data_IF_909733637642
#
_entry.id   IF_909733637642
#
_cell.length_a   1.000
_cell.length_b   1.000
_cell.length_c   1.000
_cell.angle_alpha   90.00
_cell.angle_beta   90.00
_cell.angle_gamma   90.00
#
_symmetry.space_group_name_H-M   'P 1'
#
loop_
_entity.id
_entity.type
_entity.pdbx_description
1 polymer ?
#
# COMPACT_ATOMS: atom_id res chain seq x y z
N UNK A 1 11.85 -15.07 4.22
CA UNK A 1 10.81 -14.72 4.07
C UNK A 1 10.09 -14.61 5.07
N UNK A 2 10.09 -13.08 5.27
CA UNK A 2 8.90 -13.03 6.66
C UNK A 2 7.31 -12.64 6.43
N UNK A 3 7.33 -12.41 5.27
CA UNK A 3 6.11 -12.11 4.68
C UNK A 3 5.48 -12.41 3.80
N UNK A 4 3.96 -13.10 2.96
CA UNK A 4 3.57 -13.18 1.75
C UNK A 4 4.26 -12.42 0.66
N UNK A 5 4.84 -13.12 -0.02
CA UNK A 5 5.06 -12.28 -1.60
C UNK A 5 4.67 -12.86 -2.52
N UNK A 6 3.59 -11.96 -3.28
CA UNK A 6 3.14 -12.17 -4.67
C UNK A 6 4.39 -12.38 -5.79
N UNK A 7 4.04 -13.11 -6.99
CA UNK A 7 4.77 -13.56 -8.03
C UNK A 7 4.02 -13.30 -9.17
N UNK A 8 4.66 -13.35 -10.13
CA UNK A 8 4.19 -13.48 -11.53
C UNK A 8 3.02 -12.08 -11.95
N UNK A 9 3.17 -10.39 -11.25
CA UNK A 9 2.22 -9.68 -11.57
C UNK A 9 2.76 -9.72 -13.31
N UNK A 10 1.28 -9.24 -13.87
CA UNK A 10 0.98 -9.30 -15.41
C UNK A 10 0.51 -7.48 -15.38
N UNK A 11 0.51 -6.97 -16.32
CA UNK A 11 -0.17 -5.98 -16.95
C UNK A 11 -1.30 -5.47 -16.79
N UNK A 12 -2.35 -6.45 -16.78
CA UNK A 12 -3.48 -6.66 -16.11
C UNK A 12 -3.52 -6.39 -14.45
N UNK A 13 -2.62 -6.50 -13.67
CA UNK A 13 -2.78 -6.65 -11.97
C UNK A 13 -2.32 -4.80 -12.04
N UNK A 14 -0.99 -4.59 -13.04
CA UNK A 14 -0.84 -3.26 -13.23
C UNK A 14 -1.93 -2.22 -13.28
N UNK A 15 -2.92 -2.40 -14.46
CA UNK A 15 -4.19 -1.46 -14.77
C UNK A 15 -5.44 -1.47 -13.82
N UNK A 16 -5.24 -2.78 -13.58
CA UNK A 16 -5.77 -2.73 -11.85
C UNK A 16 -5.69 -1.97 -10.73
N UNK A 17 -4.31 -1.95 -10.41
CA UNK A 17 -3.80 -0.97 -9.49
C UNK A 17 -3.75 0.37 -9.93
N UNK A 18 -3.98 0.80 -11.08
CA UNK A 18 -3.75 2.08 -11.48
C UNK A 18 -2.24 2.27 -11.54
N UNK A 19 -1.01 1.46 -11.87
CA UNK A 19 0.54 1.57 -11.52
C UNK A 19 0.85 1.78 -13.21
N UNK A 20 1.69 2.35 -13.26
CA UNK A 20 2.63 2.91 -14.29
C UNK A 20 3.53 1.75 -14.88
N UNK A 21 3.24 0.98 -15.91
CA UNK A 21 3.38 -0.63 -15.97
C UNK A 21 5.19 -0.01 -17.11
N UNK A 22 6.00 -0.63 -16.80
CA UNK A 22 7.55 -0.57 -17.95
C UNK A 22 7.34 -1.38 -18.87
N UNK A 23 6.86 -0.61 -20.52
CA UNK A 23 6.86 -1.47 -21.56
C UNK A 23 8.24 -1.48 -22.16
N UNK A 24 9.16 -0.68 -21.86
CA UNK A 24 10.21 -0.37 -22.46
C UNK A 24 11.40 -1.40 -21.75
N UNK A 25 10.83 -1.68 -20.39
CA UNK A 25 11.96 -2.42 -19.52
C UNK A 25 11.99 -4.06 -19.04
N UNK A 26 11.01 -4.31 -20.30
CA UNK A 26 10.69 -6.15 -20.13
C UNK A 26 8.95 -6.37 -19.54
N UNK A 27 8.69 -5.28 -19.01
CA UNK A 27 7.06 -5.12 -18.17
C UNK A 27 6.95 -5.55 -16.83
N UNK A 28 7.05 -4.21 -15.70
CA UNK A 28 6.99 -4.53 -14.58
C UNK A 28 6.23 -3.36 -14.07
N UNK A 29 5.76 -3.29 -13.17
CA UNK A 29 5.20 -2.58 -12.19
C UNK A 29 5.58 -1.81 -11.29
N UNK A 30 6.04 -0.26 -11.41
CA UNK A 30 6.78 0.01 -10.89
C UNK A 30 6.67 0.37 -9.24
N UNK A 31 7.05 1.38 -8.04
CA UNK A 31 6.42 1.00 -7.10
C UNK A 31 4.81 1.48 -7.06
N UNK A 32 4.31 0.51 -6.30
CA UNK A 32 2.65 0.68 -6.02
C UNK A 32 2.35 0.10 -4.59
N UNK A 33 2.57 1.39 -3.71
CA UNK A 33 2.43 0.89 -2.05
C UNK A 33 1.33 1.61 -1.89
N UNK A 34 0.46 0.68 -1.01
CA UNK A 34 -0.84 0.76 -0.42
C UNK A 34 -1.17 0.58 1.12
N UNK A 35 -1.63 1.56 1.82
CA UNK A 35 -1.96 1.31 3.52
C UNK A 35 -3.57 0.93 3.12
N UNK A 36 -4.12 -0.56 3.59
CA UNK A 36 -5.25 -0.86 3.34
C UNK A 36 -5.75 -0.98 4.94
N UNK A 37 -7.08 -0.13 5.48
CA UNK A 37 -8.10 -0.57 6.33
C UNK A 37 -8.53 -1.95 6.15
N UNK A 38 -9.01 -2.44 7.56
CA UNK A 38 -10.17 -3.29 7.55
C UNK A 38 -11.49 -3.46 6.65
N UNK A 39 -11.12 -4.17 5.95
CA UNK A 39 -12.32 -4.28 4.56
C UNK A 39 -11.70 -3.68 3.54
N UNK A 40 -10.84 -3.54 2.85
CA UNK A 40 -9.74 -3.26 1.93
C UNK A 40 -10.17 -1.70 1.36
N UNK A 41 -10.61 -0.85 2.50
CA UNK A 41 -10.43 0.65 2.21
C UNK A 41 -9.19 1.12 1.83
N UNK A 42 -8.77 1.79 1.11
CA UNK A 42 -7.96 2.61 0.89
C UNK A 42 -7.61 3.50 2.08
N UNK A 43 -6.18 3.89 2.77
CA UNK A 43 -6.37 4.37 3.99
C UNK A 43 -4.83 5.73 2.99
N UNK A 44 -4.38 5.16 2.29
CA UNK A 44 -3.06 5.62 1.57
C UNK A 44 -2.16 4.86 0.50
N UNK A 45 -2.10 5.95 -0.22
CA UNK A 45 -1.18 5.17 -1.57
C UNK A 45 -0.20 6.22 -2.12
N UNK A 46 0.41 5.74 -2.39
CA UNK A 46 2.18 6.19 -3.17
C UNK A 46 2.39 5.55 -4.43
N UNK A 47 2.85 6.21 -5.81
CA UNK A 47 3.41 5.98 -6.66
C UNK A 47 4.32 6.20 -7.18
N UNK A 48 5.52 5.55 -7.57
CA UNK A 48 6.50 6.56 -7.80
C UNK A 48 6.65 5.63 -9.42
N UNK A 49 7.16 6.96 -10.46
CA UNK A 49 7.79 6.36 -11.64
C UNK A 49 9.14 6.33 -11.52
N UNK A 50 10.29 5.89 -10.23
CA UNK A 50 11.51 6.01 -10.25
C UNK A 50 12.44 5.43 -9.09
N UNK A 51 13.43 5.21 -8.27
CA UNK A 51 14.22 4.92 -7.54
C UNK A 51 13.92 5.55 -6.25
N UNK A 52 13.40 7.24 -6.25
CA UNK A 52 12.69 7.90 -5.48
C UNK A 52 11.44 8.28 -5.10
N UNK A 53 10.52 7.90 -3.82
CA UNK A 53 9.79 8.21 -3.51
C UNK A 53 9.30 6.64 -3.20
N UNK A 54 9.50 6.16 -2.18
CA UNK A 54 8.89 5.22 -1.37
C UNK A 54 8.26 5.20 0.27
N UNK A 55 7.37 4.80 0.62
CA UNK A 55 6.35 5.22 1.99
C UNK A 55 7.58 4.81 2.72
N UNK A 56 7.84 5.50 3.81
CA UNK A 56 8.55 5.55 5.27
C UNK A 56 8.12 4.29 6.27
N UNK A 57 8.50 3.50 6.02
CA UNK A 57 7.94 2.21 7.49
C UNK A 57 7.70 3.37 8.70
N UNK A 58 8.56 3.71 9.21
CA UNK A 58 8.09 4.75 10.33
C UNK A 58 6.91 5.51 10.16
N UNK A 59 6.69 6.58 9.09
CA UNK A 59 5.65 6.81 8.79
C UNK A 59 4.08 6.42 8.65
N UNK A 60 4.17 5.28 8.26
CA UNK A 60 3.55 4.04 7.58
C UNK A 60 2.98 3.12 9.68
N UNK A 61 3.61 3.35 10.11
CA UNK A 61 3.67 2.86 11.49
C UNK A 61 2.88 3.69 11.94
N UNK A 62 3.46 4.70 12.57
CA UNK A 62 2.68 5.70 12.97
C UNK A 62 1.56 5.76 12.71
N UNK A 63 1.22 6.19 11.30
CA UNK A 63 -0.24 6.31 10.76
C UNK A 63 -1.24 5.49 11.25
N UNK A 64 -0.47 4.02 10.64
CA UNK A 64 -1.63 2.70 11.42
C UNK A 64 -1.79 2.54 12.75
N UNK A 65 -1.13 2.80 13.85
CA UNK A 65 -1.01 3.19 15.13
C UNK A 65 -1.48 3.55 15.56
N UNK A 66 -1.49 4.85 15.05
CA UNK A 66 -2.41 6.21 15.45
C UNK A 66 -3.92 5.91 15.61
N UNK A 67 -4.21 5.47 13.92
CA UNK A 67 -5.84 4.99 13.40
C UNK A 67 -6.28 3.90 14.38
N UNK A 68 -5.90 2.67 14.59
CA UNK A 68 -5.67 1.45 16.15
C UNK A 68 -6.73 2.15 17.02
N UNK A 69 -5.23 3.10 17.30
CA UNK A 69 -5.97 4.08 18.96
C UNK A 69 -7.30 4.64 18.84
N UNK A 70 -7.59 5.13 17.84
CA UNK A 70 -8.70 6.11 17.54
C UNK A 70 -10.19 5.28 17.46
N UNK A 71 -9.56 3.95 16.67
CA UNK A 71 -10.84 3.32 16.67
C UNK A 71 -10.75 2.62 18.34
N UNK A 72 -10.38 2.02 18.83
CA UNK A 72 -10.26 1.63 20.11
C UNK A 72 -11.14 2.53 21.05
N UNK A 73 -10.52 3.69 21.44
CA UNK A 73 -10.99 4.92 21.97
C UNK A 73 -13.25 4.74 21.55
N UNK A 74 -13.22 5.33 20.13
CA UNK A 74 -14.65 4.99 19.70
C UNK A 74 -15.66 3.73 20.11
N UNK A 75 -14.67 3.08 20.41
CA UNK A 75 -15.26 0.99 20.57
C UNK A 75 -15.33 0.78 22.04
N UNK A 76 -14.64 1.72 22.47
CA UNK A 76 -14.79 1.98 24.03
C UNK A 76 -15.49 3.12 24.64
N UNK A 77 -15.96 3.89 23.51
CA UNK A 77 -17.05 5.06 24.06
C UNK A 77 -18.55 4.81 23.61
N UNK A 78 -18.44 3.81 23.09
CA UNK A 78 -19.70 3.23 22.85
C UNK A 78 -20.42 1.81 23.82
N UNK A 79 -19.85 1.43 24.63
CA UNK A 79 -19.89 0.49 25.73
C UNK A 79 -20.39 1.76 27.13
#
# INVERSE_FOLDING_TARGET
MTFPMGYGATKADGDLLGSWWSEERGGYIQPTELLLGRGGTVLGAMYASGPVGRMGADEAIRLITRRENMRKEEEGAAH
#
